data_IF_140837312396
#
_entry.id   IF_140837312396
#
_cell.length_a   1.000
_cell.length_b   1.000
_cell.length_c   1.000
_cell.angle_alpha   90.00
_cell.angle_beta   90.00
_cell.angle_gamma   90.00
#
_symmetry.space_group_name_H-M   'P 1'
#
loop_
_entity.id
_entity.type
_entity.pdbx_description
1 polymer ?
#
# COMPACT_ATOMS: atom_id res chain seq x y z
N UNK A 1 -15.63 27.49 -17.08
CA UNK A 1 -15.16 26.86 -18.19
C UNK A 1 -13.77 26.29 -17.06
N UNK A 2 -14.17 25.22 -16.51
CA UNK A 2 -13.07 24.76 -15.71
C UNK A 2 -11.93 23.83 -16.59
N UNK A 3 -10.85 24.49 -16.52
CA UNK A 3 -9.78 23.89 -16.98
C UNK A 3 -9.66 22.07 -16.26
N UNK A 4 -9.89 20.92 -16.45
CA UNK A 4 -9.31 19.73 -15.74
C UNK A 4 -7.84 19.90 -16.14
N UNK A 5 -7.39 19.67 -14.72
CA UNK A 5 -6.10 19.16 -14.73
C UNK A 5 -5.74 18.14 -15.30
N UNK A 6 -5.03 17.73 -16.02
CA UNK A 6 -3.86 16.44 -16.39
C UNK A 6 -4.57 15.04 -15.63
N UNK A 7 -5.01 14.42 -16.03
CA UNK A 7 -5.14 12.95 -15.30
C UNK A 7 -3.82 12.67 -14.85
N UNK A 8 -2.86 11.84 -13.60
CA UNK A 8 -1.63 11.61 -13.65
C UNK A 8 -1.64 10.23 -14.91
N UNK A 9 -1.12 10.13 -15.87
CA UNK A 9 -1.02 9.19 -16.26
C UNK A 9 -0.05 7.95 -15.91
N UNK A 10 -0.21 7.24 -16.03
CA UNK A 10 0.77 5.70 -15.62
C UNK A 10 1.44 5.71 -16.59
N UNK A 11 2.57 5.91 -15.99
CA UNK A 11 3.79 5.95 -17.10
C UNK A 11 3.89 4.18 -17.23
N UNK A 12 3.73 3.64 -18.98
CA UNK A 12 3.79 2.43 -18.90
C UNK A 12 5.23 1.62 -19.86
N UNK A 13 6.56 2.95 -18.75
CA UNK A 13 8.10 2.78 -19.64
C UNK A 13 8.86 2.62 -18.00
N UNK A 14 8.19 2.55 -17.01
CA UNK A 14 9.61 3.13 -16.02
C UNK A 14 10.53 1.74 -15.83
N UNK A 15 11.65 2.56 -16.06
CA UNK A 15 13.03 1.80 -15.90
C UNK A 15 13.00 0.95 -14.74
N UNK A 16 12.69 1.20 -13.32
CA UNK A 16 12.43 0.92 -12.28
C UNK A 16 10.92 0.92 -11.82
N UNK A 17 10.87 0.39 -10.44
CA UNK A 17 9.80 0.52 -9.94
C UNK A 17 10.22 0.82 -8.42
N UNK A 18 9.43 2.12 -7.71
CA UNK A 18 10.29 2.88 -6.37
C UNK A 18 9.31 2.19 -5.07
N UNK A 19 9.50 1.27 -4.65
CA UNK A 19 8.68 0.86 -3.50
C UNK A 19 8.80 1.41 -1.58
N UNK A 20 8.26 2.57 -1.23
CA UNK A 20 8.31 2.39 0.20
C UNK A 20 7.92 2.06 1.15
N UNK A 21 8.50 1.45 2.13
CA UNK A 21 8.43 0.49 3.20
C UNK A 21 8.31 1.36 4.39
N UNK A 22 7.08 0.93 5.00
CA UNK A 22 7.47 1.38 6.64
C UNK A 22 7.07 0.48 7.51
N UNK A 23 7.70 0.70 8.82
CA UNK A 23 7.20 -0.61 10.08
C UNK A 23 7.14 0.42 11.09
N UNK A 24 6.29 -0.03 12.05
CA UNK A 24 5.64 0.82 13.13
C UNK A 24 6.82 -0.06 14.08
N UNK A 25 6.89 0.96 15.19
CA UNK A 25 7.72 1.05 16.22
C UNK A 25 7.08 0.39 17.58
N UNK A 26 7.94 0.11 18.86
CA UNK A 26 7.49 -0.69 19.95
C UNK A 26 5.89 0.18 20.23
N UNK A 27 5.00 -0.83 21.21
CA UNK A 27 3.80 -0.26 21.93
C UNK A 27 3.38 -1.40 22.25
N UNK A 28 2.00 -0.86 23.60
CA UNK A 28 2.29 -1.28 24.89
C UNK A 28 3.39 -2.19 25.00
N UNK A 29 3.49 -3.44 25.78
CA UNK A 29 4.49 -4.10 26.77
C UNK A 29 5.75 -4.17 25.95
N UNK A 30 5.72 -4.31 24.29
CA UNK A 30 6.79 -4.94 23.77
C UNK A 30 7.84 -3.56 23.49
N UNK A 31 9.02 -4.52 23.77
CA UNK A 31 10.01 -3.29 23.58
C UNK A 31 10.31 -2.95 22.14
N UNK A 32 10.46 -4.00 21.57
CA UNK A 32 10.43 -4.31 20.09
C UNK A 32 9.23 -4.82 19.18
N UNK A 33 9.47 -4.56 17.88
CA UNK A 33 7.90 -4.59 16.80
C UNK A 33 8.68 -5.31 15.95
N UNK A 34 7.97 -6.67 15.29
CA UNK A 34 8.25 -7.09 14.37
C UNK A 34 8.36 -6.55 12.91
N UNK A 35 7.32 -5.64 12.69
CA UNK A 35 7.20 -4.95 11.10
C UNK A 35 8.12 -3.68 11.11
N UNK A 36 9.31 -2.95 11.81
CA UNK A 36 10.07 -2.26 11.65
C UNK A 36 11.30 -3.24 11.46
N UNK A 37 11.17 -4.44 12.16
CA UNK A 37 12.57 -5.20 12.36
C UNK A 37 12.57 -6.05 10.19
N UNK A 38 11.56 -6.21 10.01
CA UNK A 38 11.09 -7.11 8.81
C UNK A 38 11.37 -5.74 8.28
N UNK A 39 11.00 -4.62 7.93
CA UNK A 39 10.97 -3.44 7.45
C UNK A 39 12.56 -3.21 6.72
N UNK A 40 13.65 -3.09 7.96
CA UNK A 40 14.74 -3.00 8.10
C UNK A 40 15.27 -3.86 7.60
N UNK A 41 14.95 -4.77 7.50
CA UNK A 41 15.71 -6.28 7.02
C UNK A 41 15.59 -6.59 5.37
N UNK A 42 14.93 -5.84 4.84
CA UNK A 42 14.52 -5.56 3.32
C UNK A 42 15.79 -5.57 2.76
N UNK A 43 16.73 -5.59 1.51
CA UNK A 43 17.65 -5.35 0.21
C UNK A 43 17.32 -4.17 -0.17
N UNK A 44 17.47 -2.88 -0.57
CA UNK A 44 18.07 -1.41 -1.20
C UNK A 44 17.36 -2.10 -2.39
N UNK A 45 17.23 -3.46 -3.03
CA UNK A 45 17.30 -3.51 -4.41
C UNK A 45 16.36 -5.03 -4.69
N UNK A 46 15.39 -5.50 -5.49
CA UNK A 46 15.33 -6.66 -5.96
C UNK A 46 15.20 -6.49 -7.62
N UNK A 47 15.97 -7.59 -8.02
CA UNK A 47 16.07 -7.67 -9.68
C UNK A 47 15.08 -8.96 -9.94
N UNK A 48 14.11 -9.00 -10.38
CA UNK A 48 13.45 -10.28 -10.72
C UNK A 48 12.75 -10.33 -12.29
N UNK A 49 13.58 -12.07 -12.80
CA UNK A 49 13.57 -11.83 -14.11
C UNK A 49 11.62 -11.40 -15.13
N UNK A 50 11.61 -10.82 -15.67
CA UNK A 50 10.39 -10.21 -16.23
C UNK A 50 9.84 -9.41 -15.70
N UNK A 51 10.31 -9.03 -14.88
CA UNK A 51 10.00 -7.50 -13.73
C UNK A 51 11.19 -5.96 -13.51
N UNK A 52 10.26 -4.88 -14.26
CA UNK A 52 11.61 -4.26 -13.71
C UNK A 52 12.36 -3.86 -12.62
N UNK A 53 13.60 -3.96 -12.13
CA UNK A 53 13.99 -3.58 -10.79
C UNK A 53 13.71 -3.01 -9.91
N UNK A 54 12.83 -3.66 -9.15
CA UNK A 54 12.34 -2.83 -7.75
C UNK A 54 13.32 -2.33 -6.47
N UNK A 55 13.05 -0.87 -6.46
CA UNK A 55 14.43 0.15 -5.39
C UNK A 55 13.10 -0.19 -4.29
N UNK A 56 13.72 -0.55 -3.13
CA UNK A 56 12.82 -0.37 -1.70
C UNK A 56 13.67 0.62 -0.54
N UNK A 57 13.03 1.36 -0.55
CA UNK A 57 12.69 2.26 0.08
C UNK A 57 12.32 2.23 1.85
N UNK A 58 13.34 1.26 2.24
CA UNK A 58 12.75 1.35 3.76
C UNK A 58 12.70 2.90 4.94
N UNK A 59 11.92 3.36 5.33
CA UNK A 59 11.55 4.34 6.18
C UNK A 59 12.65 3.80 6.83
N UNK A 60 13.75 4.95 7.48
CA UNK A 60 14.84 4.87 8.10
C UNK A 60 14.53 4.95 9.79
N UNK A 61 13.14 5.07 10.14
CA UNK A 61 12.87 5.31 11.61
C UNK A 61 11.52 4.53 11.30
N UNK A 62 11.20 3.77 12.57
CA UNK A 62 9.42 3.49 12.77
C UNK A 62 8.51 4.34 12.82
N UNK A 63 7.59 3.85 12.26
CA UNK A 63 5.96 5.09 12.39
C UNK A 63 6.03 4.86 13.87
N UNK A 64 6.05 5.79 14.89
CA UNK A 64 5.59 5.91 16.62
C UNK A 64 3.96 5.67 16.13
N UNK A 65 3.42 4.52 17.06
CA UNK A 65 2.08 4.64 17.49
C UNK A 65 1.26 5.33 18.04
N UNK A 66 1.32 6.58 17.35
CA UNK A 66 0.63 7.65 17.47
C UNK A 66 -0.41 8.13 16.61
N UNK A 67 -1.64 8.91 16.83
CA UNK A 67 -2.49 9.29 15.82
C UNK A 67 -2.43 10.39 15.45
N UNK A 68 -1.04 11.09 15.96
CA UNK A 68 -1.12 12.82 15.51
C UNK A 68 0.42 12.51 14.61
N UNK A 69 1.35 12.03 14.82
CA UNK A 69 2.55 11.31 14.22
C UNK A 69 2.08 10.94 12.81
N UNK A 70 1.09 9.90 12.55
CA UNK A 70 0.64 9.57 11.51
C UNK A 70 0.18 10.65 10.36
N UNK A 71 -0.63 11.73 11.35
CA UNK A 71 -1.25 12.62 9.93
C UNK A 71 -0.32 13.67 10.11
N UNK A 72 0.68 13.58 10.22
CA UNK A 72 2.00 14.86 9.99
C UNK A 72 2.59 14.02 8.93
N UNK A 73 3.33 12.46 9.89
CA UNK A 73 4.19 11.78 8.61
C UNK A 73 3.42 11.37 7.04
N UNK A 74 3.01 11.05 7.30
CA UNK A 74 2.00 9.98 6.13
C UNK A 74 1.83 11.10 4.49
N UNK A 75 0.91 12.02 5.08
CA UNK A 75 1.24 13.24 3.87
C UNK A 75 2.93 13.32 3.09
N UNK A 76 3.80 13.89 4.33
CA UNK A 76 5.25 14.49 3.91
C UNK A 76 5.85 13.97 3.22
N UNK A 77 5.68 12.00 3.96
CA UNK A 77 6.17 10.74 3.42
C UNK A 77 6.16 10.29 1.60
N UNK A 78 4.60 10.64 1.30
CA UNK A 78 3.99 10.62 0.36
C UNK A 78 4.35 11.25 -0.65
N UNK A 79 4.21 13.07 -0.17
CA UNK A 79 3.65 13.70 -0.81
C UNK A 79 4.35 15.24 -0.30
N UNK A 80 5.87 14.64 -0.09
CA UNK A 80 6.23 16.03 0.05
C UNK A 80 6.09 17.29 0.00
N UNK A 81 5.36 18.43 0.45
CA UNK A 81 5.56 19.97 0.36
C UNK A 81 4.14 19.97 -0.43
N UNK A 82 3.41 19.29 -0.39
CA UNK A 82 2.12 18.81 -0.83
C UNK A 82 1.91 19.20 -2.10
N UNK A 83 2.91 18.02 -2.85
CA UNK A 83 3.57 18.12 -4.15
C UNK A 83 1.82 17.01 -4.84
N UNK A 84 1.63 17.14 -6.51
CA UNK A 84 0.54 16.50 -6.88
C UNK A 84 1.56 15.09 -7.32
N UNK A 85 2.61 14.76 -7.70
CA UNK A 85 3.63 14.05 -7.84
C UNK A 85 3.92 13.09 -6.39
N UNK A 86 3.14 11.76 -6.56
CA UNK A 86 3.71 10.61 -5.83
C UNK A 86 5.13 10.44 -5.53
N UNK A 87 6.08 10.30 -4.39
CA UNK A 87 7.63 9.94 -4.65
C UNK A 87 7.86 8.80 -4.74
N UNK A 88 6.76 8.03 -4.37
CA UNK A 88 6.76 6.36 -4.53
C UNK A 88 6.02 5.65 -6.03
N UNK A 89 5.94 4.49 -6.53
CA UNK A 89 5.54 3.93 -7.18
C UNK A 89 4.05 2.99 -6.41
N UNK A 90 4.81 2.49 -5.26
CA UNK A 90 4.14 1.57 -4.51
C UNK A 90 4.12 2.08 -2.72
N UNK A 91 3.30 1.77 -1.73
CA UNK A 91 3.23 2.15 -0.50
C UNK A 91 3.30 0.89 -0.12
N UNK A 92 3.94 0.14 1.00
CA UNK A 92 3.93 -1.08 1.73
C UNK A 92 3.83 -0.40 3.32
N UNK A 93 3.06 -0.59 3.85
CA UNK A 93 2.73 -0.11 5.46
C UNK A 93 2.89 -1.94 6.27
N UNK A 94 3.62 -1.60 7.19
CA UNK A 94 3.78 -2.89 7.92
C UNK A 94 3.43 -3.01 9.03
N UNK A 95 2.55 -3.73 9.39
CA UNK A 95 1.98 -4.23 11.09
C UNK A 95 2.24 -5.07 12.05
N UNK A 96 2.39 -4.83 13.21
CA UNK A 96 1.79 -6.23 14.27
C UNK A 96 0.35 -6.33 14.24
N UNK A 97 0.38 -7.82 14.43
CA UNK A 97 -1.31 -8.31 14.63
C UNK A 97 -1.06 -8.95 15.45
N UNK A 98 -1.13 -8.69 16.94
CA UNK A 98 -1.10 -9.99 17.40
C UNK A 98 -1.71 -10.51 18.58
N UNK A 99 -1.61 -11.73 18.07
CA UNK A 99 -2.32 -12.82 18.58
C UNK A 99 -2.27 -13.94 17.26
N UNK A 100 -2.20 -13.30 16.14
CA UNK A 100 -1.90 -14.15 14.63
C UNK A 100 -0.42 -14.46 14.27
N UNK A 101 -0.57 -15.99 13.94
CA UNK A 101 0.47 -16.76 13.48
C UNK A 101 0.14 -17.05 11.96
N UNK A 102 -0.30 -16.41 10.75
CA UNK A 102 -0.54 -15.80 9.63
C UNK A 102 -0.12 -14.45 9.31
N UNK A 103 0.48 -14.03 7.99
CA UNK A 103 0.76 -12.93 7.41
C UNK A 103 -0.77 -12.36 6.41
N UNK A 104 -1.02 -11.39 6.61
CA UNK A 104 -2.34 -10.86 5.77
C UNK A 104 -2.09 -9.48 5.09
N UNK A 105 -2.24 -9.90 3.96
CA UNK A 105 -2.78 -8.60 2.72
C UNK A 105 -4.24 -7.91 3.06
N UNK A 106 -4.20 -6.04 4.08
CA UNK A 106 -5.22 -5.88 4.20
C UNK A 106 -6.05 -5.10 2.72
N UNK A 107 -6.82 -5.29 2.44
CA UNK A 107 -7.19 -4.88 1.15
C UNK A 107 -8.19 -3.71 0.74
N UNK A 108 -8.84 -3.25 2.56
CA UNK A 108 -9.66 -1.76 2.87
C UNK A 108 -9.07 -1.23 3.85
N UNK A 109 -9.27 0.08 4.16
CA UNK A 109 -9.05 0.19 5.39
C UNK A 109 -10.45 1.83 5.81
N UNK A 110 -10.22 1.93 7.09
CA UNK A 110 -11.55 2.38 7.34
C UNK A 110 -11.20 3.95 8.08
N UNK A 111 -12.30 4.44 7.87
CA UNK A 111 -12.14 6.17 8.22
C UNK A 111 -12.20 6.14 9.75
N UNK A 112 -12.84 5.63 10.04
CA UNK A 112 -13.03 5.92 11.87
C UNK A 112 -13.31 4.80 12.87
N UNK A 113 -13.65 4.48 13.78
CA UNK A 113 -14.15 3.92 14.57
C UNK A 113 -12.57 3.59 15.49
N UNK A 114 -11.66 4.23 16.07
CA UNK A 114 -10.41 4.73 16.77
C UNK A 114 -10.84 4.75 18.32
N UNK A 115 -10.88 4.64 19.00
CA UNK A 115 -10.95 4.43 20.49
C UNK A 115 -9.98 3.78 21.32
N UNK A 116 -9.11 3.50 20.60
CA UNK A 116 -7.79 2.92 21.67
C UNK A 116 -7.27 4.20 21.65
N UNK A 117 -6.65 4.07 23.24
CA UNK A 117 -5.04 4.40 22.84
C UNK A 117 -4.28 4.74 22.35
N UNK A 118 -3.49 5.64 22.00
CA UNK A 118 -2.15 5.36 21.34
C UNK A 118 -1.21 5.52 22.56
N UNK A 119 0.48 5.40 21.72
CA UNK A 119 1.53 5.79 22.91
C UNK A 119 1.71 6.79 23.85
N UNK A 120 0.57 8.13 23.33
CA UNK A 120 1.03 9.35 24.03
C UNK A 120 -0.34 9.07 24.45
N UNK A 121 -1.06 8.47 24.83
CA UNK A 121 -2.11 8.19 25.92
C UNK A 121 -3.76 9.13 25.00
N UNK A 122 -3.55 8.78 23.54
CA UNK A 122 -4.87 10.03 23.08
C UNK A 122 -5.63 8.70 21.92
N UNK A 123 -6.34 9.05 21.68
CA UNK A 123 -7.54 8.41 20.79
C UNK A 123 -8.23 9.41 19.75
N UNK A 124 -8.90 8.38 19.44
CA UNK A 124 -9.51 9.59 17.84
C UNK A 124 -11.26 9.25 17.88
N UNK A 125 -11.78 8.98 19.32
CA UNK A 125 -12.89 8.76 19.62
C UNK A 125 -13.38 10.07 18.92
N UNK A 126 -14.62 9.72 18.34
CA UNK A 126 -15.17 11.19 17.87
C UNK A 126 -14.32 12.09 16.83
N UNK A 127 -13.72 12.13 16.26
CA UNK A 127 -12.62 12.41 15.63
C UNK A 127 -13.65 12.36 14.20
N UNK A 128 -13.75 13.61 13.63
CA UNK A 128 -14.51 13.58 12.65
C UNK A 128 -13.29 14.75 11.45
N UNK A 129 -12.01 14.65 11.76
CA UNK A 129 -11.49 15.53 10.76
C UNK A 129 -11.56 15.18 9.24
N UNK A 130 -10.97 13.79 8.26
CA UNK A 130 -11.21 13.60 7.62
C UNK A 130 -12.83 13.70 6.56
N UNK A 131 -13.66 13.43 7.38
CA UNK A 131 -15.22 13.32 7.16
C UNK A 131 -15.12 15.16 6.28
N UNK A 132 -15.14 16.06 7.18
CA UNK A 132 -14.96 17.65 7.63
C UNK A 132 -14.45 18.09 6.61
N UNK A 133 -12.97 17.92 6.50
CA UNK A 133 -11.65 18.67 5.80
C UNK A 133 -11.96 17.81 4.44
N UNK A 134 -12.39 16.69 3.99
CA UNK A 134 -12.09 16.33 2.36
C UNK A 134 -13.47 15.60 2.12
N UNK A 135 -14.32 15.54 2.88
CA UNK A 135 -15.34 14.43 2.85
C UNK A 135 -15.16 13.00 2.62
N UNK A 136 -14.43 12.64 3.04
CA UNK A 136 -13.59 11.71 3.09
C UNK A 136 -14.40 10.05 2.82
N UNK A 137 -14.68 9.20 2.45
CA UNK A 137 -15.55 8.31 2.58
C UNK A 137 -15.25 7.39 3.85
N UNK A 138 -16.27 6.28 4.23
CA UNK A 138 -15.86 5.60 5.33
C UNK A 138 -14.81 4.79 5.27
N UNK A 139 -14.23 3.97 3.83
CA UNK A 139 -13.71 3.33 4.01
C UNK A 139 -12.49 3.48 2.40
N UNK A 140 -11.98 3.26 2.38
CA UNK A 140 -11.00 3.49 1.22
C UNK A 140 -10.29 2.02 0.62
N UNK A 141 -10.25 1.46 -0.56
CA UNK A 141 -9.57 0.53 -1.14
C UNK A 141 -8.36 0.84 -1.83
N UNK A 142 -7.53 -0.69 -1.74
CA UNK A 142 -6.08 -0.12 -2.60
C UNK A 142 -6.82 -0.18 -4.43
N UNK A 143 -5.87 0.23 -5.10
CA UNK A 143 -6.37 0.01 -6.46
C UNK A 143 -5.89 -0.91 -6.84
N UNK A 144 -5.29 -2.29 -6.38
CA UNK A 144 -4.47 -3.15 -6.73
C UNK A 144 -5.57 -3.83 -7.40
N UNK A 145 -5.76 -5.29 -8.25
CA UNK A 145 -6.35 -6.38 -8.16
C UNK A 145 -5.98 -7.52 -7.09
N UNK A 146 -6.17 -6.79 -5.79
CA UNK A 146 -5.96 -7.71 -4.82
C UNK A 146 -6.34 -9.48 -4.78
N UNK A 147 -7.34 -9.69 -5.75
CA UNK A 147 -7.40 -11.54 -5.91
C UNK A 147 -6.15 -11.60 -6.61
N UNK A 148 -5.87 -10.80 -7.95
CA UNK A 148 -4.82 -11.27 -8.83
C UNK A 148 -3.15 -11.57 -7.71
N UNK A 149 -3.39 -10.63 -7.08
CA UNK A 149 -2.14 -9.90 -5.82
C UNK A 149 -2.01 -11.27 -4.85
N UNK A 150 -3.37 -11.51 -4.26
CA UNK A 150 -3.20 -12.67 -3.48
C UNK A 150 -2.81 -14.10 -4.08
N UNK A 151 -3.16 -14.60 -5.38
CA UNK A 151 -3.03 -15.53 -5.81
C UNK A 151 -1.21 -15.41 -6.08
N UNK A 152 -0.33 -14.36 -6.81
CA UNK A 152 0.64 -14.15 -7.26
C UNK A 152 1.71 -14.35 -5.55
N UNK A 153 1.23 -13.36 -4.70
CA UNK A 153 1.87 -13.95 -3.74
C UNK A 153 1.67 -15.07 -2.85
N UNK A 154 0.33 -15.70 -2.95
CA UNK A 154 0.22 -17.23 -2.21
C UNK A 154 1.28 -18.73 -3.02
N UNK A 155 1.16 -18.10 -4.40
CA UNK A 155 1.87 -19.24 -4.79
C UNK A 155 3.87 -19.13 -5.13
N UNK A 156 4.26 -17.72 -4.64
CA UNK A 156 5.55 -17.67 -4.42
C UNK A 156 5.77 -18.23 -2.98
N UNK A 157 5.22 -18.23 -2.05
CA UNK A 157 5.58 -18.62 -1.05
C UNK A 157 4.68 -20.14 -0.17
N UNK A 158 4.66 -20.87 -0.86
CA UNK A 158 3.58 -22.14 -0.68
C UNK A 158 3.09 -22.73 0.93
N UNK A 159 4.60 -21.99 1.46
CA UNK A 159 4.69 -23.28 3.26
C UNK A 159 4.34 -22.12 3.92
N UNK A 160 3.34 -20.44 3.65
CA UNK A 160 3.30 -19.80 4.46
C UNK A 160 1.77 -19.53 4.76
N UNK A 161 1.48 -19.48 5.62
CA UNK A 161 -0.11 -18.98 5.76
C UNK A 161 -0.38 -17.34 5.34
N UNK A 162 -1.22 -17.57 4.29
CA UNK A 162 -1.03 -16.09 3.34
C UNK A 162 -2.00 -15.80 3.20
N UNK A 163 -3.04 -14.75 3.91
CA UNK A 163 -4.73 -14.24 3.48
C UNK A 163 -4.58 -13.25 3.39
N UNK A 164 -5.80 -12.64 2.29
CA UNK A 164 -6.09 -11.40 2.43
C UNK A 164 -7.18 -11.40 3.34
N UNK A 165 -7.46 -9.80 4.08
CA UNK A 165 -8.48 -9.14 5.14
C UNK A 165 -8.87 -7.88 5.07
N UNK A 166 -9.65 -7.55 5.10
CA UNK A 166 -10.98 -6.69 5.12
C UNK A 166 -10.84 -5.53 6.31
N UNK A 167 -10.05 -5.92 7.39
CA UNK A 167 -10.14 -5.47 8.32
C UNK A 167 -8.44 -5.26 8.99
N UNK A 168 -7.95 -4.12 9.72
CA UNK A 168 -6.99 -3.98 9.49
C UNK A 168 -6.73 -3.35 11.41
N UNK A 169 -8.23 -3.97 11.88
CA UNK A 169 -8.04 -3.85 13.48
C UNK A 169 -8.36 -2.37 13.96
N UNK A 170 -8.91 -1.60 12.96
CA UNK A 170 -9.08 -0.04 13.86
C UNK A 170 -8.61 0.48 14.95
N UNK A 171 -6.99 0.61 14.86
CA UNK A 171 -6.31 1.16 15.16
C UNK A 171 -4.94 1.42 14.88
N UNK A 172 -3.50 1.91 14.99
CA UNK A 172 -3.11 2.94 14.29
C UNK A 172 -2.49 2.23 12.92
N UNK A 173 -2.30 0.41 12.48
CA UNK A 173 -2.27 -0.23 11.88
C UNK A 173 -3.46 0.53 10.26
N UNK A 174 -4.87 0.42 10.85
CA UNK A 174 -5.51 0.69 10.07
C UNK A 174 -5.73 2.12 9.44
N UNK A 175 -5.69 2.96 10.71
CA UNK A 175 -5.16 4.64 10.38
C UNK A 175 -4.42 5.15 9.36
N UNK A 176 -3.31 4.37 9.82
CA UNK A 176 -2.01 4.36 8.68
C UNK A 176 -1.85 4.36 7.12
N UNK A 177 -3.17 3.00 7.05
CA UNK A 177 -3.64 2.39 5.98
C UNK A 177 -4.43 3.22 5.13
N UNK A 178 -5.33 3.94 6.25
CA UNK A 178 -6.45 4.48 5.49
C UNK A 178 -5.80 5.75 5.39
N UNK A 179 -4.70 6.51 6.10
CA UNK A 179 -4.25 7.74 5.82
C UNK A 179 -3.71 7.69 4.58
N UNK A 180 -2.61 6.55 4.13
CA UNK A 180 -2.23 6.32 2.89
C UNK A 180 -2.92 6.39 1.84
N UNK A 181 -3.97 5.64 2.08
CA UNK A 181 -4.92 5.47 0.82
C UNK A 181 -5.33 7.16 0.64
N UNK A 182 -6.16 8.10 1.53
CA UNK A 182 -6.58 8.91 1.48
C UNK A 182 -5.88 10.08 0.83
N UNK A 183 -4.32 10.20 0.81
CA UNK A 183 -3.70 11.46 0.32
C UNK A 183 -3.40 11.01 -1.07
N UNK A 184 -3.55 9.76 -1.52
CA UNK A 184 -4.11 9.71 -3.20
C UNK A 184 -5.34 10.13 -3.80
N UNK A 185 -6.57 9.46 -2.81
CA UNK A 185 -7.73 9.68 -2.98
C UNK A 185 -8.13 11.25 -3.12
N UNK A 186 -7.61 12.08 -2.13
CA UNK A 186 -8.09 13.32 -2.25
C UNK A 186 -7.51 14.25 -3.03
N UNK A 187 -6.28 13.84 -3.80
CA UNK A 187 -5.84 14.47 -5.43
C UNK A 187 -6.48 14.03 -6.04
N UNK A 188 -6.92 12.27 -6.69
CA UNK A 188 -7.42 12.15 -7.56
C UNK A 188 -8.41 10.67 -6.84
N UNK A 189 -10.08 11.11 -6.77
CA UNK A 189 -10.49 10.74 -6.50
C UNK A 189 -11.38 8.88 -7.34
N UNK A 190 -11.21 8.96 -8.51
CA UNK A 190 -10.89 7.77 -9.41
C UNK A 190 -9.42 7.55 -9.56
N UNK A 191 -8.50 7.98 -8.87
CA UNK A 191 -6.82 7.87 -9.89
C UNK A 191 -6.15 6.81 -8.85
N UNK A 192 -5.53 6.50 -8.66
CA UNK A 192 -4.74 5.58 -8.45
C UNK A 192 -3.96 5.19 -6.90
N UNK A 193 -4.25 4.44 -6.49
CA UNK A 193 -3.81 4.30 -4.82
C UNK A 193 -3.28 2.92 -4.72
N UNK A 194 -1.77 3.50 -5.00
CA UNK A 194 -1.27 1.58 -4.66
C UNK A 194 -0.39 1.58 -3.48
N UNK A 195 -1.34 1.92 -2.73
CA UNK A 195 -1.17 1.18 -0.95
C UNK A 195 -1.65 -0.06 -0.65
N UNK A 196 -0.95 -0.82 0.00
CA UNK A 196 -1.20 -2.19 0.50
C UNK A 196 -0.89 -2.03 2.03
N UNK A 197 -1.61 -2.68 3.18
CA UNK A 197 -0.83 -2.80 4.44
C UNK A 197 -0.70 -4.36 4.66
N UNK A 198 0.42 -5.14 5.25
CA UNK A 198 0.76 -6.27 5.91
C UNK A 198 0.29 -6.34 7.13
N UNK A 199 -0.06 -6.92 7.63
CA UNK A 199 -0.01 -7.60 8.71
C UNK A 199 0.48 -9.01 9.22
N UNK A 200 1.94 -8.58 10.56
CA UNK A 200 2.74 -9.90 10.34
C UNK A 200 2.53 -10.14 11.95
N UNK A 201 3.02 -12.17 12.02
CA UNK A 201 2.95 -12.52 13.45
C UNK A 201 3.61 -11.79 14.23
N UNK A 202 3.67 -11.85 15.76
CA UNK A 202 4.39 -11.33 16.89
C UNK A 202 5.45 -12.20 17.17
N UNK A 203 6.57 -13.22 16.39
CA UNK A 203 7.48 -13.59 16.37
C UNK A 203 9.01 -12.46 16.02
N UNK A 204 9.94 -12.78 17.18
CA UNK A 204 11.37 -11.61 16.76
C UNK A 204 12.55 -12.18 16.82
N UNK A 205 11.91 -13.55 16.67
CA UNK A 205 13.68 -14.70 16.23
C UNK A 205 13.80 -14.86 15.21
N UNK A 206 15.53 -14.81 15.05
CA UNK A 206 15.92 -14.41 13.57
C UNK A 206 15.08 -14.91 12.41
N UNK A 207 14.81 -16.58 12.77
CA UNK A 207 13.53 -17.23 12.14
C UNK A 207 12.34 -16.54 11.45
N UNK A 208 11.72 -16.36 12.69
CA UNK A 208 10.87 -15.64 12.51
C UNK A 208 11.08 -13.77 11.35
N UNK A 209 11.79 -13.09 11.61
CA UNK A 209 12.13 -11.86 10.96
C UNK A 209 12.33 -12.45 9.44
N UNK A 210 13.20 -13.36 9.54
CA UNK A 210 13.89 -14.42 8.01
C UNK A 210 12.17 -14.33 6.95
N UNK A 211 11.41 -14.83 7.81
CA UNK A 211 9.63 -15.40 7.40
C UNK A 211 9.18 -14.15 7.07
N UNK A 212 9.34 -13.61 7.84
CA UNK A 212 8.79 -12.02 8.10
C UNK A 212 9.22 -10.95 6.51
N UNK A 213 10.48 -11.37 6.34
CA UNK A 213 11.39 -10.62 5.16
C UNK A 213 10.52 -11.48 3.96
N UNK A 214 10.59 -12.68 3.78
CA UNK A 214 10.10 -13.90 2.74
C UNK A 214 8.86 -13.48 2.24
N UNK A 215 7.86 -12.89 3.00
CA UNK A 215 6.43 -12.65 3.00
C UNK A 215 6.64 -10.99 2.53
N UNK A 216 6.94 -10.78 2.78
CA UNK A 216 6.71 -8.94 2.64
C UNK A 216 7.86 -9.06 0.92
N UNK A 217 8.80 -9.52 0.76
CA UNK A 217 9.44 -9.14 -0.76
C UNK A 217 8.22 -10.13 -1.65
N UNK A 218 7.77 -11.29 -0.92
CA UNK A 218 6.93 -11.51 -1.60
C UNK A 218 5.41 -10.77 -1.97
N UNK A 219 4.95 -10.45 -1.24
CA UNK A 219 3.96 -9.65 -1.41
C UNK A 219 4.15 -8.28 -2.81
N UNK A 220 5.75 -7.57 -2.36
CA UNK A 220 5.91 -6.81 -3.28
C UNK A 220 6.37 -7.12 -4.42
N UNK A 221 6.48 -8.35 -4.42
CA UNK A 221 6.93 -9.38 -5.83
C UNK A 221 5.02 -9.42 -6.46
N UNK A 222 4.47 -9.74 -6.09
CA UNK A 222 2.92 -9.72 -6.51
C UNK A 222 2.42 -8.67 -7.08
N UNK A 223 2.68 -7.63 -6.08
CA UNK A 223 1.81 -6.40 -6.26
C UNK A 223 2.26 -5.39 -7.88
N UNK A 224 3.72 -5.73 -7.65
CA UNK A 224 4.60 -5.43 -9.15
C UNK A 224 3.84 -6.23 -10.27
N UNK A 225 4.02 -7.30 -10.19
CA UNK A 225 3.72 -8.20 -10.98
C UNK A 225 2.40 -7.86 -11.55
N UNK A 226 1.56 -8.14 -10.71
CA UNK A 226 0.25 -7.49 -11.38
C UNK A 226 -0.43 -6.31 -11.83
N UNK A 227 0.18 -5.42 -10.98
CA UNK A 227 -0.04 -4.48 -11.94
C UNK A 227 1.09 -3.81 -13.44
N UNK A 228 2.18 -4.81 -13.69
CA UNK A 228 2.51 -4.60 -14.63
C UNK A 228 1.41 -5.59 -15.60
N UNK A 229 0.49 -6.54 -15.38
CA UNK A 229 -0.22 -7.39 -15.63
C UNK A 229 -1.29 -6.72 -16.04
N UNK A 230 -2.13 -6.07 -15.69
CA UNK A 230 -3.21 -4.70 -15.64
C UNK A 230 -3.16 -3.98 -16.95
N UNK A 231 -1.48 -3.33 -16.46
CA UNK A 231 -1.16 -2.24 -18.00
C UNK A 231 -0.97 -2.98 -19.17
N UNK A 232 -0.42 -4.51 -19.41
CA UNK A 232 -0.51 -4.65 -20.62
C UNK A 232 -1.75 -5.56 -21.13
N UNK A 233 -2.60 -5.78 -20.19
CA UNK A 233 -4.39 -6.43 -20.83
C UNK A 233 -4.73 -4.96 -20.96
N UNK A 234 -4.69 -3.69 -20.72
CA UNK A 234 -5.24 -2.50 -21.23
C UNK A 234 -4.74 -1.84 -22.60
N UNK A 235 -3.55 -2.45 -22.36
CA UNK A 235 -2.95 -1.75 -23.96
C UNK A 235 -3.10 -2.50 -24.74
N UNK A 236 -3.53 -3.95 -24.29
CA UNK A 236 -4.19 -4.75 -25.87
C UNK A 236 -5.13 -4.61 -25.96
N UNK A 237 -6.30 -4.15 -24.71
CA UNK A 237 -7.58 -3.35 -25.16
C UNK A 237 -7.73 -2.44 -25.83
N UNK A 238 -6.80 -1.29 -25.72
CA UNK A 238 -6.57 0.18 -26.42
C UNK A 238 -6.50 -0.67 -27.39
N UNK A 239 -5.61 -1.20 -28.09
CA UNK A 239 -4.81 -1.36 -29.54
C UNK A 239 -5.96 -2.12 -30.35
N UNK A 240 -6.62 -3.18 -29.47
CA UNK A 240 -7.68 -3.88 -30.06
C UNK A 240 -8.91 -2.84 -30.30
N UNK A 241 -8.89 -1.73 -29.35
CA UNK A 241 -10.45 -0.69 -29.75
C UNK A 241 -9.94 0.38 -31.07
N UNK A 242 -8.80 1.09 -31.25
CA UNK A 242 -8.21 1.89 -32.27
C UNK A 242 -8.25 1.06 -33.33
N UNK A 243 -8.23 -0.33 -33.49
CA UNK A 243 -7.98 -1.27 -34.67
C UNK A 243 -9.53 -1.09 -35.08
N UNK A 244 -10.06 -1.86 -34.24
CA UNK A 244 -12.02 -1.61 -34.89
C UNK A 244 -12.68 -0.65 -35.07
N UNK A 245 -12.42 0.61 -34.72
CA UNK A 245 -12.23 2.46 -35.00
C UNK A 245 -12.08 2.45 -36.53
N UNK A 246 -10.68 1.88 -36.96
CA UNK A 246 -9.93 1.92 -38.09
C UNK A 246 -10.59 1.78 -39.20
N UNK A 247 -11.04 0.43 -38.54
CA UNK A 247 -11.96 -0.70 -39.83
C UNK A 247 -13.20 0.04 -40.17
N UNK A 248 -13.57 0.55 -38.72
CA UNK A 248 -15.25 0.88 -39.30
C UNK A 248 -14.86 2.45 -39.92
N UNK A 249 -14.27 2.69 -40.06
CA UNK A 249 -13.78 4.20 -40.63
C UNK A 249 -13.61 3.85 -42.19
N UNK A 250 -12.44 2.93 -42.37
CA UNK A 250 -12.24 2.40 -44.15
C UNK A 250 -13.67 1.71 -44.95
N UNK A 251 -15.02 1.12 -43.84
CA UNK A 251 -15.76 0.63 -44.44
C UNK A 251 -17.18 1.41 -44.96
N UNK A 252 -17.12 2.90 -43.94
CA UNK A 252 -17.61 3.49 -44.19
C UNK A 252 -17.34 4.88 -45.44
N UNK A 253 -16.25 4.69 -46.11
CA UNK A 253 -15.42 5.40 -47.38
C UNK A 253 -15.56 4.68 -48.16
#
# INVERSE_FOLDING_TARGET
>A
MGSLAPAVKANSSKEEINVLVTGFGPFGENTTNPAYQIARSLPDRRDIPGLPPIILHCHPKPITVSYAHVREIIPELLFPQDGLEPKFDIVLNIGLAPGRHFYTMETLAHRDGYNKKDVDGNTLEGDTFWQIEYEAPETLYSSFDTKDVWRRWKSGLMKEDLRPSNNAGHYLCDFTYYASLLEYWRREPKGRRPCMFLHVPNGLEEEDIRRGREAALGLIAALVASEMAGHRSQRVEDIMEEDWDRAADDECS
#
